data_IF_629436648121
#
_entry.id   IF_629436648121
#
_cell.length_a   1.000
_cell.length_b   1.000
_cell.length_c   1.000
_cell.angle_alpha   90.00
_cell.angle_beta   90.00
_cell.angle_gamma   90.00
#
_symmetry.space_group_name_H-M   'P 1'
#
loop_
_entity.id
_entity.type
_entity.pdbx_description
1 polymer ?
#
# COMPACT_ATOMS: atom_id res chain seq x y z
N UNK A 1 -16.32 6.68 -9.70
CA UNK A 1 -16.41 5.66 -8.55
C UNK A 1 -17.32 6.94 -7.29
N UNK A 2 -17.92 5.89 -6.55
CA UNK A 2 -18.28 6.91 -5.41
C UNK A 2 -17.15 6.81 -4.29
N UNK A 3 -16.99 8.33 -4.03
CA UNK A 3 -16.48 8.35 -2.47
C UNK A 3 -16.18 7.75 -1.64
N UNK A 4 -15.26 7.50 -1.22
CA UNK A 4 -14.82 6.43 -0.35
C UNK A 4 -14.66 7.41 1.48
N UNK A 5 -15.31 6.18 2.38
CA UNK A 5 -15.58 7.47 3.67
C UNK A 5 -14.35 6.99 4.29
N UNK A 6 -13.75 7.90 5.21
CA UNK A 6 -12.40 7.94 5.92
C UNK A 6 -12.37 6.51 6.82
N UNK A 7 -13.76 6.11 7.91
CA UNK A 7 -13.64 4.82 8.04
C UNK A 7 -13.23 4.14 7.69
N UNK A 8 -13.67 3.55 6.27
CA UNK A 8 -13.28 2.66 5.49
C UNK A 8 -11.39 2.70 5.36
N UNK A 9 -10.89 3.49 5.17
CA UNK A 9 -9.51 3.31 4.57
C UNK A 9 -9.13 3.21 6.13
N UNK A 10 -9.20 3.87 7.16
CA UNK A 10 -8.96 3.79 8.86
C UNK A 10 -9.07 2.20 9.29
N UNK A 11 -10.15 1.48 8.61
CA UNK A 11 -10.42 -0.05 8.84
C UNK A 11 -9.59 -0.78 8.16
N UNK A 12 -9.57 -0.76 6.84
CA UNK A 12 -8.41 -1.37 5.85
C UNK A 12 -6.90 -1.20 6.52
N UNK A 13 -6.73 -0.31 7.16
CA UNK A 13 -5.58 -0.02 7.17
C UNK A 13 -5.06 -0.46 8.66
N UNK A 14 -6.18 -1.01 9.42
CA UNK A 14 -5.61 -1.32 10.90
C UNK A 14 -5.93 -2.92 10.90
N UNK A 15 -6.98 -2.99 10.27
CA UNK A 15 -7.77 -4.50 10.58
C UNK A 15 -7.60 -5.61 9.35
N UNK A 16 -6.92 -5.37 8.30
CA UNK A 16 -6.40 -5.99 6.85
C UNK A 16 -4.84 -5.63 7.11
N UNK A 17 -4.24 -4.05 6.79
CA UNK A 17 -2.77 -4.41 6.29
C UNK A 17 -2.23 -4.13 8.01
N UNK A 18 -2.57 -4.01 9.09
CA UNK A 18 -1.95 -4.14 10.21
C UNK A 18 -1.91 -5.36 10.37
N UNK A 19 -2.36 -6.64 10.31
CA UNK A 19 -1.96 -7.90 10.77
C UNK A 19 -1.62 -8.84 9.46
N UNK A 20 -1.43 -8.21 8.46
CA UNK A 20 -1.36 -8.55 7.61
C UNK A 20 0.01 -9.69 7.29
N UNK A 21 1.36 -9.08 8.15
CA UNK A 21 2.54 -10.18 7.80
C UNK A 21 2.55 -10.85 8.88
N UNK A 22 1.77 -10.78 10.12
CA UNK A 22 1.64 -11.91 11.03
C UNK A 22 0.80 -13.05 10.49
N UNK A 23 -0.47 -12.53 9.80
CA UNK A 23 -0.88 -13.66 8.95
C UNK A 23 -0.50 -14.43 8.04
N UNK A 24 0.64 -13.63 6.80
CA UNK A 24 1.36 -14.30 6.13
C UNK A 24 2.60 -15.29 7.00
N UNK A 25 2.81 -15.17 8.30
CA UNK A 25 4.27 -15.22 9.01
C UNK A 25 3.58 -16.60 9.23
N UNK A 26 1.81 -16.89 9.34
CA UNK A 26 1.22 -17.99 10.47
C UNK A 26 0.84 -19.17 9.30
N UNK A 27 0.89 -18.47 7.73
CA UNK A 27 0.96 -19.21 6.88
C UNK A 27 2.04 -20.45 7.06
N UNK A 28 1.36 -21.85 6.41
CA UNK A 28 2.67 -22.58 6.15
C UNK A 28 3.69 -22.24 5.14
N UNK A 29 4.93 -22.60 4.86
CA UNK A 29 5.95 -22.40 4.33
C UNK A 29 5.00 -22.86 2.48
N UNK A 30 4.85 -23.87 2.39
CA UNK A 30 4.11 -24.16 1.03
C UNK A 30 3.12 -23.44 0.72
N UNK A 31 2.02 -22.49 1.48
CA UNK A 31 1.06 -21.44 1.46
C UNK A 31 2.01 -20.25 0.97
N UNK A 32 2.94 -20.12 2.20
CA UNK A 32 3.88 -19.24 1.80
C UNK A 32 4.25 -18.92 0.33
N UNK A 33 4.92 -19.93 -0.06
CA UNK A 33 5.45 -20.46 -1.73
C UNK A 33 4.58 -19.94 -2.34
N UNK A 34 3.40 -20.48 -2.48
CA UNK A 34 2.29 -20.77 -3.70
C UNK A 34 1.59 -19.07 -3.43
N UNK A 35 1.73 -18.35 -2.05
CA UNK A 35 1.04 -16.98 -2.42
C UNK A 35 2.38 -16.18 -3.01
N UNK A 36 3.43 -16.44 -2.98
CA UNK A 36 4.52 -15.01 -3.64
C UNK A 36 4.25 -15.54 -4.80
N UNK A 37 4.56 -16.95 -5.45
CA UNK A 37 4.44 -17.65 -6.50
C UNK A 37 2.81 -16.08 -7.50
N UNK A 38 1.96 -16.52 -6.96
CA UNK A 38 0.90 -16.16 -7.54
C UNK A 38 0.77 -14.09 -7.59
N UNK A 39 1.49 -13.92 -6.96
CA UNK A 39 2.17 -12.40 -6.47
C UNK A 39 2.71 -11.96 -7.11
N UNK A 40 3.83 -13.11 -7.87
CA UNK A 40 4.85 -12.10 -8.68
C UNK A 40 6.04 -12.24 -8.05
N UNK A 41 6.35 -12.38 -6.50
CA UNK A 41 7.43 -12.12 -5.99
C UNK A 41 8.16 -13.09 -5.75
N UNK A 42 9.78 -12.98 -5.49
CA UNK A 42 10.53 -14.25 -5.40
C UNK A 42 10.81 -14.19 -3.79
N UNK A 43 10.58 -13.33 -2.72
CA UNK A 43 10.26 -13.04 -1.37
C UNK A 43 9.09 -12.26 -0.97
N UNK A 44 8.90 -12.17 0.44
CA UNK A 44 8.06 -11.14 0.97
C UNK A 44 8.65 -10.15 1.19
N UNK A 45 9.76 -10.16 2.10
CA UNK A 45 10.46 -8.63 1.37
C UNK A 45 10.24 -7.82 0.27
N UNK A 46 10.36 -8.65 -1.07
CA UNK A 46 10.13 -8.14 -2.53
C UNK A 46 8.64 -7.39 -2.52
N UNK A 47 7.58 -8.16 -2.10
CA UNK A 47 6.55 -7.72 -2.09
C UNK A 47 6.29 -6.47 -0.96
N UNK A 48 6.79 -6.89 0.06
CA UNK A 48 6.33 -5.49 0.85
C UNK A 48 7.38 -4.07 0.34
N UNK A 49 7.82 -4.04 -0.28
CA UNK A 49 9.19 -3.21 -0.78
C UNK A 49 8.19 -2.74 -2.24
N UNK A 50 7.49 -3.21 -3.21
CA UNK A 50 6.47 -2.79 -3.88
C UNK A 50 5.22 -2.06 -3.48
N UNK A 51 4.54 -2.83 -2.05
CA UNK A 51 3.71 -2.24 -1.20
C UNK A 51 4.27 -0.69 -0.75
N UNK A 52 5.30 -0.67 -0.37
CA UNK A 52 5.77 0.46 0.30
C UNK A 52 6.48 1.60 -0.74
N UNK A 53 6.51 1.32 -2.07
CA UNK A 53 6.63 2.34 -2.84
C UNK A 53 5.60 2.69 -3.53
N UNK A 54 4.22 1.86 -3.48
CA UNK A 54 3.03 2.86 -4.07
C UNK A 54 2.46 3.54 -2.82
N UNK A 55 2.79 3.19 -1.70
CA UNK A 55 1.95 4.04 -0.55
C UNK A 55 3.10 5.19 0.04
N UNK A 56 4.27 4.94 -0.52
CA UNK A 56 5.08 6.37 -0.41
C UNK A 56 4.46 7.40 -1.35
N UNK A 57 5.00 6.27 -2.66
CA UNK A 57 4.76 7.83 -4.20
C UNK A 57 3.41 8.44 -3.46
N UNK A 58 1.97 7.48 -3.26
CA UNK A 58 0.43 7.70 -2.70
C UNK A 58 0.49 9.27 -1.31
N UNK A 59 1.11 8.92 -0.72
CA UNK A 59 1.38 9.84 -0.01
C UNK A 59 2.17 11.20 -0.37
N UNK A 60 3.19 10.79 -1.23
CA UNK A 60 3.65 12.35 -1.47
C UNK A 60 2.32 12.75 -2.61
N UNK A 61 1.98 11.97 -3.64
CA UNK A 61 1.25 12.88 -4.40
C UNK A 61 -0.18 13.61 -3.64
N UNK A 62 -0.75 12.94 -3.10
CA UNK A 62 -1.40 13.33 -2.05
C UNK A 62 -1.39 14.80 -1.38
N UNK A 63 -0.50 14.76 -1.04
CA UNK A 63 0.55 16.21 -0.15
C UNK A 63 0.10 17.20 -1.64
N UNK A 64 0.90 16.97 -2.87
CA UNK A 64 1.13 17.74 -3.49
C UNK A 64 -0.49 18.01 -4.13
N UNK A 65 -1.02 17.14 -4.08
CA UNK A 65 -3.04 17.52 -4.48
C UNK A 65 -3.45 18.42 -3.32
N UNK A 66 -3.01 18.66 -1.90
CA UNK A 66 -3.73 19.05 -0.86
C UNK A 66 -2.87 20.28 -1.22
N UNK A 67 -2.06 21.10 -1.59
CA UNK A 67 -2.05 22.06 -2.36
C UNK A 67 -2.15 22.51 -3.93
N UNK A 68 -2.34 21.78 -4.96
CA UNK A 68 -2.46 21.98 -6.14
C UNK A 68 -3.96 20.94 -6.35
N UNK A 69 -4.83 21.00 -6.84
CA UNK A 69 -6.10 19.90 -6.29
C UNK A 69 -6.95 19.82 -7.96
N UNK A 70 -5.94 20.49 -8.86
CA UNK A 70 -5.81 20.37 -10.27
C UNK A 70 -4.71 19.26 -10.99
N UNK A 71 -3.88 19.16 -9.87
CA UNK A 71 -2.73 17.99 -10.59
C UNK A 71 -3.16 16.77 -10.99
N UNK A 72 -3.18 16.60 -12.09
CA UNK A 72 -3.48 15.05 -12.80
C UNK A 72 -2.78 13.80 -12.06
N UNK A 73 -3.62 12.93 -12.01
CA UNK A 73 -2.66 11.77 -11.41
C UNK A 73 -1.30 11.34 -12.19
N UNK A 74 -0.26 10.89 -11.96
CA UNK A 74 0.52 10.83 -12.19
C UNK A 74 0.42 9.41 -13.27
N UNK A 75 1.40 9.27 -14.25
CA UNK A 75 1.54 8.38 -15.63
C UNK A 75 2.52 7.97 -15.03
N UNK A 76 2.45 5.93 -14.91
CA UNK A 76 3.72 5.24 -14.65
C UNK A 76 4.08 4.60 -15.85
N UNK A 77 5.36 4.36 -15.83
CA UNK A 77 5.79 2.97 -16.22
C UNK A 77 5.66 2.14 -15.25
N UNK A 78 5.04 1.44 -14.90
CA UNK A 78 4.30 0.12 -13.60
C UNK A 78 5.53 -0.98 -13.52
N UNK A 79 5.75 -1.13 -14.45
CA UNK A 79 7.45 -2.07 -14.64
C UNK A 79 8.26 -1.68 -13.90
N UNK A 80 8.72 -0.48 -14.46
CA UNK A 80 10.18 -0.14 -14.52
C UNK A 80 9.91 0.31 -12.39
N UNK A 81 9.27 1.01 -12.44
CA UNK A 81 8.57 1.82 -10.55
C UNK A 81 8.31 0.20 -9.63
N UNK A 82 7.93 -0.41 -10.35
CA UNK A 82 7.92 -1.91 -9.33
C UNK A 82 9.41 -2.79 -9.00
N UNK A 83 9.91 -2.53 -10.69
CA UNK A 83 11.59 -3.22 -10.53
C UNK A 83 11.93 -2.21 -9.36
N UNK A 84 12.51 -0.98 -9.38
CA UNK A 84 12.94 0.15 -8.89
C UNK A 84 12.39 -0.38 -7.19
N UNK A 85 11.01 -0.07 -6.65
CA UNK A 85 11.03 -0.71 -5.75
C UNK A 85 11.41 -1.65 -5.22
N UNK A 86 11.68 -2.85 -5.64
CA UNK A 86 12.39 -3.81 -5.17
C UNK A 86 14.13 -3.77 -5.47
N UNK A 87 14.67 -2.87 -5.72
CA UNK A 87 16.02 -2.73 -5.84
C UNK A 87 16.33 -1.61 -4.55
N UNK A 88 15.43 -0.73 -4.47
CA UNK A 88 15.91 0.22 -3.26
C UNK A 88 15.60 -0.36 -2.13
N UNK A 89 15.61 -1.76 -1.57
CA UNK A 89 15.23 -2.71 -0.70
C UNK A 89 16.48 -3.50 -0.98
N UNK A 90 17.45 -3.74 -1.97
CA UNK A 90 18.17 -4.95 -1.89
C UNK A 90 19.42 -4.54 -1.05
N UNK A 91 19.73 -5.09 -0.19
CA UNK A 91 20.29 -5.65 0.55
C UNK A 91 20.52 -5.48 2.48
N UNK A 92 18.66 -5.09 2.36
CA UNK A 92 17.57 -4.52 3.26
C UNK A 92 17.69 -6.10 4.26
N UNK A 93 17.80 -6.63 5.52
CA UNK A 93 16.90 -7.44 6.05
C UNK A 93 15.79 -7.85 6.15
N UNK A 94 14.93 -8.56 6.31
CA UNK A 94 13.32 -9.13 6.47
C UNK A 94 12.65 -7.47 7.26
N UNK A 95 13.48 -7.78 8.66
CA UNK A 95 13.23 -7.14 9.96
C UNK A 95 13.02 -5.58 9.20
N UNK A 96 14.16 -5.39 8.60
CA UNK A 96 14.11 -3.72 8.05
C UNK A 96 13.15 -3.51 6.90
N UNK A 97 12.79 -4.28 6.27
CA UNK A 97 11.62 -4.39 5.27
C UNK A 97 10.38 -4.43 6.37
N UNK A 98 10.06 -5.14 6.95
CA UNK A 98 8.74 -5.31 7.68
C UNK A 98 8.83 -4.11 8.90
N UNK A 99 9.72 -3.51 9.21
CA UNK A 99 10.17 -1.85 10.23
C UNK A 99 9.24 -0.75 9.17
N UNK A 100 10.07 -0.44 8.01
CA UNK A 100 9.72 0.05 6.92
C UNK A 100 8.14 0.18 6.34
N UNK A 101 7.57 -1.51 6.23
CA UNK A 101 5.94 -1.46 5.44
C UNK A 101 4.96 -0.66 7.25
N UNK A 102 5.63 -1.09 8.37
CA UNK A 102 4.19 -0.67 9.40
C UNK A 102 5.25 0.52 9.45
N UNK A 103 5.81 1.41 9.15
CA UNK A 103 6.01 3.25 9.15
C UNK A 103 5.69 3.98 8.56
N UNK A 104 5.48 3.07 7.25
CA UNK A 104 4.40 3.56 5.88
C UNK A 104 2.67 3.26 6.24
N UNK A 105 2.49 2.21 6.77
CA UNK A 105 1.01 2.35 7.05
C UNK A 105 0.43 3.23 8.46
N UNK A 106 1.46 3.68 9.29
CA UNK A 106 1.28 4.42 10.19
C UNK A 106 1.19 5.71 9.61
N UNK A 107 1.63 5.90 8.54
CA UNK A 107 1.94 7.57 7.72
C UNK A 107 1.13 7.20 6.88
N UNK A 108 0.46 6.82 6.42
CA UNK A 108 -0.93 6.72 6.24
C UNK A 108 -2.04 6.96 6.64
N UNK A 109 -2.22 6.23 7.93
CA UNK A 109 -3.36 5.95 8.92
C UNK A 109 -3.19 7.83 9.77
N UNK A 110 -1.86 8.15 9.96
CA UNK A 110 -1.95 9.63 10.15
C UNK A 110 -2.17 10.84 9.15
N UNK A 111 -2.23 10.58 7.94
CA UNK A 111 -2.58 10.87 6.58
C UNK A 111 -3.94 11.18 6.58
N UNK A 112 -4.47 9.96 6.14
CA UNK A 112 -6.05 9.79 6.55
C UNK A 112 -6.76 10.09 7.57
N UNK A 113 -6.09 10.23 8.61
CA UNK A 113 -6.93 11.29 9.77
C UNK A 113 -6.78 12.44 10.16
N UNK A 114 -5.56 13.16 9.62
CA UNK A 114 -5.74 14.62 9.63
C UNK A 114 -5.83 15.36 7.87
N UNK A 115 -6.94 14.43 6.93
CA UNK A 115 -6.88 15.28 5.77
C UNK A 115 -8.34 15.64 6.23
N UNK A 116 -8.88 17.12 5.78
CA UNK A 116 -10.13 18.05 6.05
C UNK A 116 -10.80 16.60 5.51
N UNK A 117 -12.29 16.61 5.70
CA UNK A 117 -13.57 16.19 4.62
C UNK A 117 -13.19 17.23 3.58
N UNK A 118 -13.16 18.02 3.24
CA UNK A 118 -13.58 19.06 2.11
C UNK A 118 -12.28 18.43 1.03
N UNK A 119 -11.03 18.34 1.54
CA UNK A 119 -10.31 17.38 0.75
C UNK A 119 -10.13 15.82 0.55
N UNK A 120 -10.62 15.58 1.83
CA UNK A 120 -11.13 13.86 1.59
C UNK A 120 -12.09 13.63 0.59
N UNK A 121 -12.69 14.20 0.11
CA UNK A 121 -14.09 14.64 -0.57
C UNK A 121 -13.65 14.80 -2.30
N UNK A 122 -12.22 15.36 -2.48
CA UNK A 122 -12.12 15.87 -3.84
C UNK A 122 -11.90 14.51 -4.50
N UNK A 123 -12.43 14.71 -5.61
CA UNK A 123 -12.16 13.05 -6.49
C UNK A 123 -10.86 12.78 -6.86
N UNK A 124 -9.31 13.53 -6.95
CA UNK A 124 -8.60 13.22 -6.86
C UNK A 124 -7.63 12.52 -5.88
N UNK A 125 -8.08 13.21 -4.96
CA UNK A 125 -7.63 12.53 -3.75
C UNK A 125 -8.11 11.33 -3.48
N UNK A 126 -9.70 11.59 -3.37
CA UNK A 126 -10.00 10.10 -3.05
C UNK A 126 -10.00 9.02 -3.70
N UNK A 127 -9.46 8.91 -4.90
CA UNK A 127 -9.33 8.38 -6.13
C UNK A 127 -8.03 7.72 -5.85
N UNK A 128 -6.63 8.55 -5.23
CA UNK A 128 -5.49 8.08 -5.04
C UNK A 128 -5.78 7.22 -3.73
N UNK A 129 -6.59 7.89 -2.66
CA UNK A 129 -6.55 7.00 -1.37
C UNK A 129 -7.36 6.02 -1.56
N UNK A 130 -8.17 5.67 -2.67
CA UNK A 130 -9.11 4.20 -2.81
C UNK A 130 -8.08 3.12 -3.65
N UNK A 131 -7.16 3.47 -4.25
CA UNK A 131 -5.84 3.05 -5.40
C UNK A 131 -5.33 2.42 -3.87
N UNK A 132 -4.46 2.94 -3.58
CA UNK A 132 -3.71 2.57 -2.33
C UNK A 132 -4.01 2.07 -1.17
N UNK A 133 -5.07 2.02 -0.98
CA UNK A 133 -5.23 1.61 0.42
C UNK A 133 -6.76 0.37 0.16
N UNK A 134 -7.73 0.27 -0.63
CA UNK A 134 -8.81 -0.53 -1.00
C UNK A 134 -8.35 -1.71 -1.92
N UNK A 135 -7.30 -0.81 -3.02
CA UNK A 135 -7.80 -1.91 -4.06
C UNK A 135 -6.54 -2.41 -4.01
N UNK A 136 -5.34 -1.84 -3.69
CA UNK A 136 -4.05 -2.36 -3.30
C UNK A 136 -4.11 -3.74 -2.41
N UNK A 137 -5.44 -3.60 -1.31
CA UNK A 137 -5.49 -4.59 -0.32
C UNK A 137 -6.19 -5.73 -1.44
N UNK A 138 -7.04 -5.54 -2.56
CA UNK A 138 -7.99 -6.85 -2.96
C UNK A 138 -6.34 -7.52 -4.08
N UNK A 139 -6.01 -7.17 -4.05
CA UNK A 139 -4.68 -7.72 -5.11
C UNK A 139 -4.24 -8.36 -4.07
N UNK A 140 -3.81 -7.90 -3.01
CA UNK A 140 -2.52 -8.48 -1.94
C UNK A 140 -2.88 -9.41 -1.04
N UNK A 141 -4.28 -9.52 -0.60
CA UNK A 141 -5.06 -9.87 -0.09
C UNK A 141 -4.70 -11.21 0.32
N UNK A 142 -4.69 -11.97 1.49
CA UNK A 142 -4.48 -13.27 1.83
C UNK A 142 -5.58 -14.63 1.75
N UNK A 143 -6.64 -13.98 1.13
CA UNK A 143 -7.64 -15.08 1.53
C UNK A 143 -7.69 -15.63 -0.25
N UNK A 144 -6.82 -15.44 -1.10
CA UNK A 144 -6.17 -15.93 -1.82
C UNK A 144 -5.80 -17.43 -2.75
N UNK A 145 -5.34 -17.88 -0.79
CA UNK A 145 -4.37 -19.21 0.09
C UNK A 145 -5.29 -20.03 0.12
N UNK A 146 -7.07 -20.23 0.20
CA UNK A 146 -8.27 -20.85 0.70
C UNK A 146 -8.31 -21.47 -0.54
#
# INVERSE_FOLDING_TARGET
METVLRESLIDRLNNSWGPYIARFQSLSAAEQSVYLQKQGYQSFPALLAHIIAWWQDGTRVIEQMRLESTMPLPDYNVDEFNARAVRDFEGCSEGEVIQAFETQRQALLVLVNELPDCQLCQENINTRLYYEILMHWSEHSLSQVS
#
